data_IF_784804340854
#
_entry.id   IF_784804340854
#
_cell.length_a   1.000
_cell.length_b   1.000
_cell.length_c   1.000
_cell.angle_alpha   90.00
_cell.angle_beta   90.00
_cell.angle_gamma   90.00
#
_symmetry.space_group_name_H-M   'P 1'
#
loop_
_entity.id
_entity.type
_entity.pdbx_description
1 polymer ?
#
# COMPACT_ATOMS: atom_id res chain seq x y z
N UNK A 1 12.08 -41.62 -15.45
CA UNK A 1 12.26 -40.60 -13.81
C UNK A 1 12.13 -39.22 -13.99
N UNK A 2 11.00 -38.53 -13.74
CA UNK A 2 10.98 -37.04 -13.15
C UNK A 2 11.27 -36.63 -11.92
N UNK A 3 12.05 -36.17 -11.96
CA UNK A 3 13.03 -35.34 -10.68
C UNK A 3 12.18 -34.83 -9.83
N UNK A 4 11.87 -35.18 -8.18
CA UNK A 4 11.76 -35.00 -7.46
C UNK A 4 11.43 -33.54 -7.05
N UNK A 5 11.67 -32.59 -7.98
CA UNK A 5 11.72 -31.68 -7.57
C UNK A 5 10.49 -30.38 -8.33
N UNK A 6 9.46 -30.82 -7.63
CA UNK A 6 8.24 -30.17 -8.32
C UNK A 6 7.99 -28.84 -7.47
N UNK A 7 9.34 -27.68 -8.23
CA UNK A 7 8.88 -26.24 -7.37
C UNK A 7 7.93 -25.95 -8.11
N UNK A 8 6.34 -25.97 -6.85
CA UNK A 8 5.43 -25.48 -7.22
C UNK A 8 6.01 -23.52 -6.78
N UNK A 9 5.70 -22.18 -8.31
CA UNK A 9 6.68 -21.49 -7.84
C UNK A 9 5.53 -20.64 -6.57
N UNK A 10 6.61 -20.51 -5.45
CA UNK A 10 5.97 -20.22 -4.29
C UNK A 10 5.33 -18.67 -4.44
N UNK A 11 5.88 -17.94 -5.22
CA UNK A 11 5.26 -16.51 -5.67
C UNK A 11 4.71 -16.64 -6.93
N UNK A 12 3.32 -15.58 -6.79
CA UNK A 12 2.69 -15.90 -8.47
C UNK A 12 2.21 -14.23 -8.39
N UNK A 13 2.46 -13.91 -9.79
CA UNK A 13 2.08 -12.41 -10.19
C UNK A 13 0.69 -11.97 -8.97
N UNK A 14 -0.26 -12.58 -8.97
CA UNK A 14 -1.21 -12.06 -8.00
C UNK A 14 -1.09 -11.50 -6.74
N UNK A 15 -0.68 -12.95 -6.36
CA UNK A 15 0.19 -12.78 -4.56
C UNK A 15 1.44 -10.98 -4.76
N UNK A 16 1.90 -10.95 -5.51
CA UNK A 16 2.73 -9.69 -5.49
C UNK A 16 1.76 -8.65 -5.85
N UNK A 17 0.48 -8.73 -6.75
CA UNK A 17 -0.14 -7.57 -7.33
C UNK A 17 -0.91 -7.41 -6.10
N UNK A 18 -1.29 -7.87 -4.89
CA UNK A 18 -2.14 -7.70 -3.67
C UNK A 18 -1.35 -7.25 -2.63
N UNK A 19 0.07 -7.89 -2.50
CA UNK A 19 1.06 -6.87 -1.65
C UNK A 19 1.32 -5.30 -2.29
N UNK A 20 2.00 -5.55 -3.27
CA UNK A 20 1.99 -4.13 -3.51
C UNK A 20 0.98 -3.12 -3.86
N UNK A 21 -0.24 -3.88 -3.83
CA UNK A 21 -1.53 -2.93 -4.14
C UNK A 21 -1.44 -2.54 -2.39
N UNK A 22 -1.45 -3.77 -1.60
CA UNK A 22 -1.65 -3.07 -0.13
C UNK A 22 -0.66 -2.13 0.06
N UNK A 23 0.69 -2.19 -0.15
CA UNK A 23 1.60 -1.08 -0.15
C UNK A 23 1.61 0.06 -0.44
N UNK A 24 0.88 0.74 -1.39
CA UNK A 24 0.19 1.58 -2.29
C UNK A 24 -0.97 2.02 -1.22
N UNK A 25 -1.59 0.94 -0.95
CA UNK A 25 -2.90 1.85 0.35
C UNK A 25 -2.29 2.34 1.56
N UNK A 26 -1.49 1.76 2.09
CA UNK A 26 -0.92 1.80 3.30
C UNK A 26 -0.14 3.43 2.99
N UNK A 27 0.65 3.53 1.93
CA UNK A 27 1.69 4.70 1.59
C UNK A 27 0.62 5.77 0.84
N UNK A 28 -0.29 5.71 0.50
CA UNK A 28 -1.45 6.67 0.13
C UNK A 28 -2.25 7.10 1.40
N UNK A 29 -2.70 6.31 1.90
CA UNK A 29 -3.11 6.91 3.61
C UNK A 29 -2.24 7.54 4.35
N UNK A 30 -1.14 7.06 4.50
CA UNK A 30 0.13 8.11 5.06
C UNK A 30 0.24 9.56 4.49
N UNK A 31 0.51 8.99 2.73
CA UNK A 31 0.37 10.58 2.57
C UNK A 31 -0.53 11.52 3.25
N UNK A 32 -1.56 10.88 2.97
CA UNK A 32 -3.18 11.88 3.05
C UNK A 32 -3.02 11.81 4.21
N UNK A 33 -2.82 11.47 5.39
CA UNK A 33 -2.91 11.67 6.83
C UNK A 33 -1.60 13.15 6.87
N UNK A 34 -0.63 12.61 6.71
CA UNK A 34 0.58 13.74 6.66
C UNK A 34 0.18 14.98 6.09
N UNK A 35 0.12 15.03 4.87
CA UNK A 35 -0.72 16.18 4.23
C UNK A 35 -1.59 17.26 5.01
N UNK A 36 -2.55 16.06 5.50
CA UNK A 36 -3.41 16.92 6.03
C UNK A 36 -3.46 17.83 7.51
N UNK A 37 -2.59 16.86 8.46
CA UNK A 37 -1.61 17.40 9.48
C UNK A 37 -0.75 18.56 9.29
N UNK A 38 0.27 18.08 8.63
CA UNK A 38 1.07 19.46 8.11
C UNK A 38 0.31 20.69 7.65
N UNK A 39 -0.69 20.60 6.56
CA UNK A 39 -1.50 21.70 6.39
C UNK A 39 -2.51 22.26 7.26
N UNK A 40 -2.68 21.18 8.50
CA UNK A 40 -3.68 21.92 9.41
C UNK A 40 -2.73 23.01 9.75
N UNK A 41 -1.58 22.29 10.68
CA UNK A 41 -0.31 22.83 11.43
C UNK A 41 0.09 24.74 11.21
N UNK A 42 0.29 24.05 9.70
CA UNK A 42 1.04 25.28 9.29
C UNK A 42 -0.04 26.57 8.83
N UNK A 43 -1.27 25.97 8.62
CA UNK A 43 -2.23 26.64 8.15
C UNK A 43 -2.86 27.36 9.66
N UNK A 44 -2.89 27.37 10.27
CA UNK A 44 -3.29 27.70 12.08
C UNK A 44 -2.25 28.31 12.52
N UNK A 45 -1.01 28.12 12.49
CA UNK A 45 0.10 28.62 13.18
C UNK A 45 0.19 30.17 12.38
N UNK A 46 0.26 30.01 10.67
CA UNK A 46 0.12 30.95 10.00
C UNK A 46 -1.18 32.07 10.49
N UNK A 47 -2.64 31.34 10.40
CA UNK A 47 -3.74 32.16 10.70
C UNK A 47 -3.36 33.33 12.08
N UNK A 48 -2.81 32.33 13.35
CA UNK A 48 -2.49 32.35 14.35
C UNK A 48 -1.63 33.53 14.50
N UNK A 49 -0.29 33.62 13.52
CA UNK A 49 0.99 34.84 13.70
C UNK A 49 0.72 35.98 12.88
N UNK A 50 -0.38 36.11 12.11
CA UNK A 50 -1.46 36.61 11.17
C UNK A 50 -1.90 37.45 11.81
N UNK A 51 -3.38 37.12 13.31
CA UNK A 51 -3.87 37.68 13.51
C UNK A 51 -3.26 38.58 14.86
N UNK A 52 -2.22 37.67 15.63
CA UNK A 52 -1.13 39.08 16.53
C UNK A 52 -1.02 39.81 15.82
N UNK A 53 0.00 40.20 14.20
CA UNK A 53 0.26 41.19 13.68
C UNK A 53 -0.79 42.48 13.67
N UNK A 54 -2.08 42.14 13.57
CA UNK A 54 -3.74 42.79 12.94
C UNK A 54 -3.69 43.32 14.42
N UNK A 55 -3.36 42.73 15.76
CA UNK A 55 -3.87 43.45 17.12
C UNK A 55 -3.02 44.37 16.75
N UNK A 56 -2.04 45.31 16.41
CA UNK A 56 -1.05 46.20 16.82
C UNK A 56 -1.86 47.26 15.89
N UNK A 57 -2.13 47.87 16.80
CA UNK A 57 -2.98 49.70 16.76
C UNK A 57 -2.38 50.14 15.84
N UNK A 58 -0.72 50.33 15.36
CA UNK A 58 -0.11 51.44 14.53
C UNK A 58 0.88 50.04 14.21
N UNK A 59 1.12 49.46 13.23
CA UNK A 59 2.11 49.04 12.85
C UNK A 59 2.82 49.61 11.72
N UNK A 60 3.64 49.09 12.10
CA UNK A 60 5.35 49.79 11.13
C UNK A 60 5.27 49.14 9.87
N UNK A 61 5.87 49.30 8.58
CA UNK A 61 6.37 49.05 7.34
C UNK A 61 6.89 47.51 7.76
N UNK A 62 7.65 47.19 8.43
CA UNK A 62 7.88 45.39 8.87
C UNK A 62 6.55 44.84 9.11
N UNK A 63 5.84 45.21 10.05
CA UNK A 63 4.86 44.35 10.24
C UNK A 63 3.36 44.54 9.21
N UNK A 64 3.67 45.36 8.49
CA UNK A 64 2.42 45.51 7.11
C UNK A 64 2.97 44.04 6.42
N UNK A 65 4.60 44.33 6.05
CA UNK A 65 4.74 43.25 4.91
C UNK A 65 5.04 41.75 5.89
N UNK A 66 4.94 41.40 6.97
CA UNK A 66 4.84 40.21 7.11
C UNK A 66 3.46 39.84 7.13
N UNK A 67 2.45 40.69 7.82
CA UNK A 67 1.18 40.49 7.17
C UNK A 67 0.68 40.01 5.56
N UNK A 68 1.21 40.97 4.79
CA UNK A 68 1.44 40.16 3.84
C UNK A 68 2.08 38.79 3.08
N UNK A 69 3.47 39.00 3.86
CA UNK A 69 4.27 37.84 3.44
C UNK A 69 3.23 36.48 4.00
N UNK A 70 2.30 36.68 5.45
CA UNK A 70 1.50 35.71 6.14
C UNK A 70 0.45 35.21 5.09
N UNK A 71 -0.01 36.23 4.49
CA UNK A 71 -1.62 35.79 4.05
C UNK A 71 -1.21 35.18 2.24
N UNK A 72 0.15 35.51 1.71
CA UNK A 72 0.73 34.70 0.44
C UNK A 72 0.81 33.34 0.88
N UNK A 73 1.22 33.31 2.08
CA UNK A 73 1.46 31.91 2.60
C UNK A 73 0.96 30.98 2.92
N UNK A 74 -0.29 31.76 3.13
CA UNK A 74 -2.06 30.91 3.78
C UNK A 74 -2.30 30.77 2.37
N UNK A 75 -2.78 31.54 0.95
CA UNK A 75 -2.81 31.75 0.33
C UNK A 75 -2.09 30.31 -1.16
N UNK A 76 -0.80 30.29 -0.80
CA UNK A 76 -0.10 29.31 -2.00
C UNK A 76 -0.82 27.55 -0.92
N UNK A 77 -1.01 27.61 1.13
CA UNK A 77 -1.26 26.44 1.59
C UNK A 77 -2.47 25.94 1.13
N UNK A 78 -3.40 26.52 0.89
CA UNK A 78 -4.85 26.65 0.59
C UNK A 78 -5.26 26.12 -0.94
N UNK A 79 -4.20 26.69 -2.01
CA UNK A 79 -3.59 26.07 -3.24
C UNK A 79 -3.50 24.86 -3.39
N UNK A 80 -2.44 24.59 -2.90
CA UNK A 80 -1.51 23.73 -2.78
C UNK A 80 -1.97 21.86 -1.98
N UNK A 81 -2.75 22.47 -1.24
CA UNK A 81 -3.75 20.95 -0.67
C UNK A 81 -4.50 20.29 -1.76
N UNK A 82 -5.31 20.97 -2.46
CA UNK A 82 -6.43 20.03 -3.39
C UNK A 82 -5.25 19.26 -4.40
N UNK A 83 -4.14 19.64 -4.73
CA UNK A 83 -3.21 18.79 -5.28
C UNK A 83 -2.23 17.88 -4.78
N UNK A 84 -2.15 17.73 -3.51
CA UNK A 84 -1.80 16.58 -2.30
C UNK A 84 -2.97 15.59 -2.03
N UNK A 85 -3.64 15.94 -1.68
CA UNK A 85 -5.52 15.25 -1.50
C UNK A 85 -5.47 14.45 -2.45
N UNK A 86 -5.62 15.03 -3.70
CA UNK A 86 -6.42 14.16 -5.03
C UNK A 86 -5.02 12.97 -5.62
N UNK A 87 -3.84 13.88 -5.40
CA UNK A 87 -2.62 13.11 -5.96
C UNK A 87 -2.54 11.90 -4.71
N UNK A 88 -2.95 11.60 -3.25
CA UNK A 88 -2.85 10.18 -2.50
C UNK A 88 -4.21 9.73 -2.80
N UNK A 89 -5.55 10.45 -3.01
CA UNK A 89 -6.49 9.31 -3.40
C UNK A 89 -5.84 8.97 -4.44
N UNK A 90 -5.66 9.25 -5.39
CA UNK A 90 -5.62 8.69 -6.69
C UNK A 90 -4.26 7.52 -6.59
N UNK A 91 -3.44 7.69 -5.41
CA UNK A 91 -2.80 6.47 -5.29
C UNK A 91 -3.40 5.27 -4.39
N UNK A 92 -4.08 5.89 -4.06
CA UNK A 92 -4.94 5.14 -2.73
C UNK A 92 -6.05 4.33 -3.37
N UNK A 93 -6.49 4.94 -4.55
CA UNK A 93 -7.69 4.40 -5.22
C UNK A 93 -6.94 2.97 -6.29
N UNK A 94 -5.44 3.62 -6.77
CA UNK A 94 -4.60 2.09 -7.88
C UNK A 94 -4.79 1.40 -6.86
N UNK A 95 -3.85 1.45 -5.65
CA UNK A 95 -3.52 0.26 -4.52
C UNK A 95 -4.47 -0.30 -4.46
N UNK A 96 -5.59 0.66 -3.66
CA UNK A 96 -7.00 -0.68 -3.57
C UNK A 96 -7.38 -1.38 -5.18
N UNK A 97 -7.27 -0.79 -5.74
CA UNK A 97 -7.78 -1.65 -7.32
C UNK A 97 -6.50 -3.27 -7.81
N UNK A 98 -5.44 -2.64 -7.45
CA UNK A 98 -4.06 -3.83 -7.45
C UNK A 98 -4.85 -4.91 -6.32
N UNK A 99 -5.22 -4.44 -5.30
CA UNK A 99 -4.75 -5.26 -4.17
C UNK A 99 -6.18 -5.87 -4.11
N UNK A 100 -7.56 -5.65 -4.55
CA UNK A 100 -8.69 -6.93 -4.55
C UNK A 100 -8.27 -7.48 -6.32
N UNK A 101 -7.61 -6.72 -7.16
CA UNK A 101 -7.71 -7.65 -8.34
C UNK A 101 -6.85 -8.92 -8.05
N UNK A 102 -5.69 -8.28 -7.46
CA UNK A 102 -4.87 -9.78 -7.64
C UNK A 102 -5.03 -10.65 -6.32
N UNK A 103 -5.88 -10.11 -5.09
CA UNK A 103 -6.76 -11.06 -4.19
C UNK A 103 -7.71 -11.55 -4.52
N UNK A 104 -8.27 -11.53 -5.91
CA UNK A 104 -9.35 -12.14 -6.32
C UNK A 104 -8.91 -13.32 -7.53
N UNK A 105 -7.88 -12.69 -7.66
CA UNK A 105 -7.19 -13.65 -8.91
C UNK A 105 -6.44 -14.78 -8.20
N UNK A 106 -5.81 -14.37 -7.39
CA UNK A 106 -5.39 -15.43 -6.68
C UNK A 106 -6.35 -16.59 -6.13
N UNK A 107 -6.75 -15.97 -4.88
CA UNK A 107 -7.69 -16.78 -4.26
C UNK A 107 -9.00 -17.59 -5.20
N UNK A 108 -9.59 -17.25 -6.25
CA UNK A 108 -10.10 -18.11 -6.92
C UNK A 108 -9.87 -18.71 -8.59
N UNK A 109 -9.63 -18.10 -8.48
CA UNK A 109 -8.47 -18.83 -10.65
C UNK A 109 -7.30 -19.92 -10.01
N UNK A 110 -6.19 -19.21 -8.84
CA UNK A 110 -5.01 -19.67 -9.20
C UNK A 110 -5.00 -20.68 -7.52
N UNK A 111 -5.16 -20.57 -6.79
CA UNK A 111 -5.57 -21.26 -5.50
C UNK A 111 -5.87 -22.83 -5.95
N UNK A 112 -7.06 -22.59 -6.33
CA UNK A 112 -7.50 -24.20 -6.33
C UNK A 112 -7.07 -25.05 -7.34
N UNK A 113 -6.31 -24.90 -8.40
CA UNK A 113 -5.37 -25.08 -9.24
C UNK A 113 -4.32 -26.12 -8.62
N UNK A 114 -3.64 -25.13 -7.41
CA UNK A 114 -2.57 -25.20 -6.74
C UNK A 114 -2.58 -26.52 -6.10
N UNK A 115 -3.91 -26.18 -5.58
CA UNK A 115 -4.64 -27.34 -4.37
C UNK A 115 -4.41 -28.81 -4.91
N UNK A 116 -5.49 -28.67 -6.05
CA UNK A 116 -5.10 -29.84 -6.78
C UNK A 116 -4.29 -30.14 -7.24
N UNK A 117 -3.37 -29.44 -7.81
CA UNK A 117 -1.77 -30.23 -8.00
C UNK A 117 -1.48 -31.00 -6.66
N UNK A 118 -1.38 -30.18 -5.62
CA UNK A 118 -0.80 -30.58 -4.86
C UNK A 118 -0.70 -31.90 -4.27
N UNK A 119 -2.42 -32.17 -3.98
CA UNK A 119 -3.25 -33.41 -3.83
C UNK A 119 -2.63 -34.42 -5.05
N UNK A 120 -2.37 -34.38 -6.33
CA UNK A 120 -1.82 -35.39 -7.26
C UNK A 120 -0.58 -35.61 -6.89
N UNK A 121 0.23 -34.44 -6.46
CA UNK A 121 1.35 -34.59 -5.74
C UNK A 121 1.54 -35.86 -4.85
N UNK A 122 1.10 -35.20 -3.74
CA UNK A 122 0.99 -35.89 -2.49
C UNK A 122 0.39 -37.53 -2.50
N UNK A 123 -0.49 -37.69 -3.68
CA UNK A 123 -1.06 -39.38 -3.97
C UNK A 123 0.28 -39.78 -4.62
N UNK A 124 0.95 -39.61 -5.57
CA UNK A 124 2.03 -39.75 -6.32
C UNK A 124 3.02 -40.15 -5.16
N UNK A 125 3.34 -39.67 -4.37
CA UNK A 125 4.30 -39.74 -3.36
C UNK A 125 4.20 -40.87 -2.29
N UNK A 126 3.05 -40.88 -1.86
CA UNK A 126 2.45 -42.15 -0.72
C UNK A 126 2.63 -43.20 -1.65
N UNK A 127 2.17 -43.10 -3.10
CA UNK A 127 2.38 -44.60 -3.86
C UNK A 127 3.54 -44.86 -4.42
N UNK A 128 5.00 -44.58 -4.24
CA UNK A 128 6.08 -44.06 -4.46
C UNK A 128 6.70 -44.78 -2.82
N UNK A 129 6.06 -44.24 -1.94
CA UNK A 129 6.92 -44.41 -0.54
C UNK A 129 6.35 -46.12 -0.39
N UNK A 130 4.85 -46.50 -0.79
CA UNK A 130 4.62 -47.85 -0.43
C UNK A 130 5.04 -48.83 -1.09
N UNK A 131 5.74 -48.80 -2.81
CA UNK A 131 6.18 -49.67 -3.59
C UNK A 131 7.55 -49.64 -3.29
N UNK A 132 8.21 -48.71 -2.18
CA UNK A 132 9.54 -48.96 -1.95
C UNK A 132 9.63 -49.45 -0.72
N UNK A 133 8.43 -49.62 0.16
CA UNK A 133 8.39 -50.42 1.51
C UNK A 133 8.31 -52.09 0.68
N UNK A 134 7.25 -52.07 0.13
CA UNK A 134 7.02 -53.57 -0.40
C UNK A 134 8.27 -53.95 -1.20
N UNK A 135 8.95 -53.51 -1.32
CA UNK A 135 10.37 -54.03 -2.30
C UNK A 135 11.72 -54.30 -1.02
N UNK A 136 11.42 -53.34 0.16
CA UNK A 136 12.05 -53.57 1.47
C UNK A 136 12.12 -54.52 1.98
N UNK A 137 10.67 -55.06 1.95
CA UNK A 137 10.38 -56.32 2.91
C UNK A 137 10.47 -57.77 2.13
N UNK A 138 11.30 -58.46 2.15
CA UNK A 138 11.76 -59.91 0.94
C UNK A 138 10.21 -60.61 1.27
N UNK A 139 9.37 -60.62 -0.12
CA UNK A 139 8.48 -61.71 0.47
C UNK A 139 8.96 -62.92 0.79
N UNK A 140 8.44 -63.26 1.86
CA UNK A 140 8.55 -65.07 2.50
C UNK A 140 7.53 -65.88 1.75
#
# INVERSE_FOLDING_TARGET
MLSSSANIPTDNIYKFLTLFGLVLVIFGFYIFTSTNDNFNNKYIDSLISKSKLELIKDPNSYELKQIEALEKKIELLVADKPFYIRFSTIITAFGTFFMVYGFKKWYFDLQPKLDELLDLQLKKAKAEVKEIQNKKLPRK
#
